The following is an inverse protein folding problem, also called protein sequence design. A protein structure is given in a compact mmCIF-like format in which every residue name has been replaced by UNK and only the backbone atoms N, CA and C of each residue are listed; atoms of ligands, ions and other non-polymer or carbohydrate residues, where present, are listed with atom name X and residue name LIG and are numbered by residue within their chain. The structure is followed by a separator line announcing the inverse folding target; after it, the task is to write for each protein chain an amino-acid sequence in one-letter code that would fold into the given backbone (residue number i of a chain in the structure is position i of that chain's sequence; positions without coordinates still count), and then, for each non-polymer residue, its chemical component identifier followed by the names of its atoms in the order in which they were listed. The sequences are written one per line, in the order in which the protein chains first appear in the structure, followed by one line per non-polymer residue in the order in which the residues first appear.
data_IF_453796491780
#
_entry.id   IF_453796491780
#
_cell.length_a   1.000
_cell.length_b   1.000
_cell.length_c   1.000
_cell.angle_alpha   90.00
_cell.angle_beta   90.00
_cell.angle_gamma   90.00
#
_symmetry.space_group_name_H-M   'P 1'
#
loop_
_entity.id
_entity.type
_entity.pdbx_description
1 polymer ?
#
# COMPACT_ATOMS: atom_id res chain seq x y z
N UNK A 1 15.57 6.07 10.75
CA UNK A 1 14.05 5.56 11.50
C UNK A 1 13.84 4.76 11.67
N UNK A 2 13.14 4.89 12.76
CA UNK A 2 12.45 3.31 14.03
C UNK A 2 10.99 2.86 13.10
N UNK A 3 11.29 1.36 13.67
CA UNK A 3 10.19 0.51 12.86
C UNK A 3 8.37 1.50 13.34
N UNK A 4 8.11 2.00 14.46
CA UNK A 4 7.44 2.40 15.01
C UNK A 4 6.34 3.50 13.76
N UNK A 5 7.56 4.42 13.51
CA UNK A 5 7.65 5.65 12.78
C UNK A 5 7.40 5.06 11.39
N UNK A 6 7.46 3.93 10.91
CA UNK A 6 7.32 3.80 9.39
C UNK A 6 6.15 2.83 9.15
N UNK A 7 5.94 1.65 10.44
CA UNK A 7 4.19 1.66 10.88
C UNK A 7 3.49 2.76 10.69
N UNK A 8 3.55 3.71 11.12
CA UNK A 8 2.68 4.67 10.94
C UNK A 8 2.51 5.77 9.91
N UNK A 9 3.59 5.68 9.04
CA UNK A 9 3.96 5.90 7.66
C UNK A 9 2.58 6.01 6.83
N UNK A 10 1.48 5.95 6.68
CA UNK A 10 0.12 5.92 6.19
C UNK A 10 -0.50 7.00 7.02
N UNK A 11 -1.45 7.44 5.93
CA UNK A 11 -2.59 7.95 6.27
C UNK A 11 -4.33 7.19 5.70
N UNK A 12 -4.81 6.04 6.68
CA UNK A 12 -5.42 5.53 6.84
C UNK A 12 -6.86 5.92 6.33
N UNK A 13 -7.07 7.58 6.44
CA UNK A 13 -8.25 8.11 5.96
C UNK A 13 -8.42 8.47 4.64
N UNK A 14 -7.23 8.79 3.63
CA UNK A 14 -6.33 8.95 3.11
C UNK A 14 -7.24 7.79 1.61
N UNK A 15 -6.88 6.53 2.74
CA UNK A 15 -6.88 5.04 1.81
C UNK A 15 -8.18 4.43 1.76
N UNK A 16 -9.04 5.34 2.59
CA UNK A 16 -10.68 5.18 2.68
C UNK A 16 -11.73 5.97 1.75
N UNK A 17 -10.70 7.20 2.32
CA UNK A 17 -12.16 8.51 1.57
C UNK A 17 -11.20 9.23 0.19
N UNK A 18 -12.01 9.38 -0.97
CA UNK A 18 -11.16 10.62 -1.89
C UNK A 18 -11.37 12.00 -1.52
N UNK A 19 -12.03 12.54 -0.86
CA UNK A 19 -12.31 13.82 0.12
C UNK A 19 -10.87 14.15 0.87
N UNK A 20 -10.45 12.50 1.34
CA UNK A 20 -9.74 13.03 2.29
C UNK A 20 -7.94 13.04 1.77
N UNK A 21 -7.51 12.95 0.13
CA UNK A 21 -6.50 13.05 -0.39
C UNK A 21 -5.73 13.70 -0.40
N UNK A 22 -6.08 15.30 0.94
CA UNK A 22 -5.22 16.06 1.28
C UNK A 22 -4.49 15.69 2.78
N UNK A 23 -5.01 14.59 3.23
CA UNK A 23 -4.34 14.28 4.86
C UNK A 23 -3.41 13.78 4.57
N UNK A 24 -2.27 14.23 4.64
CA UNK A 24 -0.67 13.65 4.59
C UNK A 24 -0.11 13.70 6.29
N UNK A 25 -0.52 14.67 6.77
CA UNK A 25 0.72 14.73 8.20
C UNK A 25 1.10 13.26 8.67
N UNK A 26 0.50 12.27 9.11
CA UNK A 26 0.89 10.94 9.41
C UNK A 26 2.10 10.63 8.01
N UNK A 27 2.28 10.93 6.97
CA UNK A 27 2.69 10.26 5.93
C UNK A 27 4.20 11.13 5.75
N UNK A 28 4.66 11.64 6.81
CA UNK A 28 6.09 12.04 6.62
C UNK A 28 7.48 11.07 6.27
N UNK A 29 7.80 11.41 5.70
CA UNK A 29 8.54 12.79 4.40
C UNK A 29 7.55 12.18 3.44
N UNK A 30 7.08 11.33 2.78
CA UNK A 30 6.58 11.15 1.32
C UNK A 30 5.08 11.50 1.70
N UNK A 31 4.52 12.92 1.93
CA UNK A 31 3.54 13.05 2.26
C UNK A 31 3.01 13.71 1.11
N UNK A 32 3.62 14.74 0.84
CA UNK A 32 3.62 15.48 -0.78
C UNK A 32 4.51 15.51 -1.54
N UNK A 33 4.58 15.68 -2.73
CA UNK A 33 6.24 16.13 -3.96
C UNK A 33 6.76 17.76 -3.05
N UNK A 34 7.82 17.98 -3.88
CA UNK A 34 8.19 19.16 -4.32
C UNK A 34 7.48 20.24 -4.11
N UNK A 35 6.36 20.14 -4.87
CA UNK A 35 5.47 21.06 -5.76
C UNK A 35 4.35 21.28 -4.29
N UNK A 36 4.59 20.91 -3.39
CA UNK A 36 3.53 20.68 -2.04
C UNK A 36 2.05 19.88 -2.59
N UNK A 37 2.19 19.48 -3.85
CA UNK A 37 1.10 18.32 -3.75
C UNK A 37 0.57 17.28 -3.39
N UNK A 38 -0.05 16.71 -2.77
CA UNK A 38 -0.15 15.46 -2.23
C UNK A 38 -0.29 14.15 -2.56
N UNK A 39 0.30 13.75 -2.16
CA UNK A 39 0.55 12.08 -2.58
C UNK A 39 -0.34 10.97 -2.31
N UNK A 40 -1.01 10.31 -3.41
CA UNK A 40 -2.11 8.96 -3.07
C UNK A 40 -1.52 7.72 -3.88
N UNK A 41 -1.18 6.83 -2.79
CA UNK A 41 -1.24 6.38 -1.24
C UNK A 41 0.05 7.30 -1.28
N UNK A 42 0.06 8.14 0.31
CA UNK A 42 0.61 8.47 0.82
C UNK A 42 2.18 7.57 1.90
N UNK A 43 3.24 8.02 2.45
CA UNK A 43 3.85 7.58 3.38
C UNK A 43 4.45 6.45 2.52
N UNK A 44 5.93 6.13 3.95
CA UNK A 44 6.55 5.24 3.24
C UNK A 44 6.32 3.87 3.20
N UNK A 45 5.25 3.38 3.77
CA UNK A 45 4.68 1.96 3.55
C UNK A 45 4.56 1.62 2.52
N UNK A 46 3.47 2.99 1.82
CA UNK A 46 3.23 3.14 0.22
C UNK A 46 4.58 3.12 -0.62
N UNK A 47 5.21 3.77 -0.31
CA UNK A 47 6.86 4.12 -1.21
C UNK A 47 7.81 3.22 -1.52
N UNK A 48 7.40 1.92 -0.18
CA UNK A 48 8.83 0.41 -0.28
C UNK A 48 7.49 -0.53 -0.82
N UNK A 49 6.66 -0.42 -1.68
CA UNK A 49 5.83 -1.41 -2.02
C UNK A 49 6.59 -2.86 -2.56
N UNK A 50 6.64 -3.61 -2.13
CA UNK A 50 7.34 -5.05 -2.64
C UNK A 50 7.44 -5.12 -3.98
N UNK A 51 8.50 -5.89 -5.42
CA UNK A 51 8.90 -5.52 -6.28
C UNK A 51 9.19 -6.85 -6.87
N UNK A 52 9.42 -7.61 -5.94
CA UNK A 52 9.85 -8.31 -6.47
C UNK A 52 9.22 -9.88 -6.96
N UNK A 53 9.44 -10.88 -7.72
CA UNK A 53 8.85 -11.88 -8.88
C UNK A 53 9.31 -13.43 -7.90
N UNK A 54 8.85 -13.99 -6.92
CA UNK A 54 8.85 -15.20 -6.38
C UNK A 54 7.88 -16.65 -7.64
N UNK A 55 8.48 -17.55 -7.82
CA UNK A 55 8.02 -18.87 -8.00
C UNK A 55 8.27 -19.71 -7.05
N UNK A 56 6.89 -20.53 -6.70
CA UNK A 56 6.49 -21.38 -5.57
C UNK A 56 6.88 -22.58 -6.40
N UNK A 57 7.53 -23.56 -5.90
CA UNK A 57 7.56 -25.29 -6.17
C UNK A 57 6.88 -26.11 -4.85
N UNK A 58 6.12 -26.81 -5.39
CA UNK A 58 6.04 -27.78 -4.31
C UNK A 58 6.49 -29.28 -5.00
N UNK A 59 6.69 -30.21 -3.91
CA UNK A 59 7.85 -31.17 -4.54
C UNK A 59 8.47 -31.34 -6.03
N UNK A 60 9.02 -30.05 -6.10
CA UNK A 60 9.91 -29.59 -7.44
C UNK A 60 9.01 -29.48 -8.22
N UNK A 61 7.98 -29.54 -8.32
CA UNK A 61 7.02 -28.71 -9.91
C UNK A 61 6.95 -26.94 -9.81
N UNK A 62 6.92 -26.49 -10.31
CA UNK A 62 6.34 -25.21 -10.56
C UNK A 62 5.06 -24.86 -10.40
N UNK A 63 4.18 -24.36 -9.25
CA UNK A 63 2.96 -24.27 -8.68
C UNK A 63 2.55 -22.67 -9.44
N UNK A 64 1.41 -22.92 -10.52
CA UNK A 64 1.12 -21.35 -10.56
C UNK A 64 0.38 -20.79 -8.92
N UNK A 65 0.51 -20.26 -8.69
CA UNK A 65 -0.02 -19.09 -7.33
C UNK A 65 -1.03 -17.98 -7.97
N UNK A 66 -2.67 -17.76 -7.78
CA UNK A 66 -3.23 -17.00 -7.66
C UNK A 66 -2.98 -16.07 -6.99
N UNK A 67 -2.73 -14.96 -7.68
CA UNK A 67 -2.20 -13.76 -6.99
C UNK A 67 -3.55 -12.71 -7.18
N UNK A 68 -4.37 -12.85 -7.61
CA UNK A 68 -5.96 -12.38 -7.21
C UNK A 68 -6.86 -12.64 -6.21
N UNK A 69 -7.38 -11.71 -5.55
CA UNK A 69 -7.94 -11.99 -4.11
C UNK A 69 -7.99 -12.39 -2.90
N UNK A 70 -6.31 -12.59 -2.77
CA UNK A 70 -5.94 -12.59 -1.17
C UNK A 70 -6.11 -11.76 -0.11
N UNK A 71 -6.63 -10.68 -0.62
CA UNK A 71 -6.97 -9.87 0.36
C UNK A 71 -8.10 -10.59 1.41
N UNK A 72 -7.87 -10.11 2.36
CA UNK A 72 -9.28 -10.00 3.03
C UNK A 72 -10.81 -9.64 2.76
N UNK A 73 -11.95 -9.86 2.53
CA UNK A 73 -13.08 -9.66 2.35
C UNK A 73 -13.39 -8.29 2.96
N UNK A 74 -12.72 -8.08 4.54
CA UNK A 74 -13.20 -6.81 5.72
C UNK A 74 -12.06 -5.63 4.53
N UNK A 75 -10.89 -5.99 4.34
CA UNK A 75 -9.98 -4.69 3.57
C UNK A 75 -10.77 -4.53 2.67
N UNK A 76 -10.63 -4.83 1.83
CA UNK A 76 -11.44 -5.08 0.33
C UNK A 76 -12.85 -4.28 0.39
N UNK A 77 -13.86 -4.20 1.01
CA UNK A 77 -14.79 -3.89 1.52
C UNK A 77 -15.10 -2.49 2.19
N UNK A 78 -14.68 -2.43 3.31
CA UNK A 78 -14.39 -1.39 4.61
C UNK A 78 -13.45 -0.81 4.89
N UNK A 79 -12.38 -1.51 4.57
CA UNK A 79 -11.09 -0.34 4.92
C UNK A 79 -10.31 0.67 3.72
N UNK A 80 -10.30 0.05 2.69
CA UNK A 80 -10.08 0.59 1.50
C UNK A 80 -11.30 1.11 1.04
N UNK A 81 -11.06 2.45 -0.02
CA UNK A 81 -12.22 3.13 -0.84
C UNK A 81 -12.10 2.42 -2.17
N UNK A 82 -12.99 2.33 -2.85
CA UNK A 82 -13.69 1.88 -4.44
C UNK A 82 -13.06 2.85 -5.17
N UNK A 83 -13.00 4.18 -4.90
CA UNK A 83 -12.79 5.02 -5.88
C UNK A 83 -11.72 5.57 -5.57
N UNK A 84 -10.55 5.33 -4.54
CA UNK A 84 -8.86 6.01 -4.11
C UNK A 84 -8.43 5.45 -5.52
N UNK A 85 -7.02 6.38 -6.47
CA UNK A 85 -6.33 6.34 -7.40
C UNK A 85 -5.31 6.77 -7.31
N UNK A 86 -4.09 5.90 -7.25
CA UNK A 86 -2.73 6.24 -6.97
C UNK A 86 -2.57 7.94 -8.02
N UNK A 87 -2.00 8.91 -7.64
CA UNK A 87 -1.83 10.40 -8.26
C UNK A 87 -0.76 10.93 -7.61
N UNK A 88 -0.04 11.57 -8.17
CA UNK A 88 1.97 12.21 -7.75
C UNK A 88 2.79 11.19 -7.10
N UNK A 89 2.25 9.78 -7.35
CA UNK A 89 3.16 8.64 -6.59
C UNK A 89 4.54 8.20 -7.39
N UNK A 90 5.48 8.52 -6.66
CA UNK A 90 6.95 8.28 -7.13
C UNK A 90 7.40 9.30 -8.39
N UNK A 91 6.92 10.64 -8.31
CA UNK A 91 7.26 11.06 -10.10
C UNK A 91 8.29 11.86 -9.79
N UNK A 92 9.02 11.95 -8.47
CA UNK A 92 10.25 12.78 -8.07
C UNK A 92 11.61 12.14 -8.78
N UNK A 93 12.21 12.36 -7.83
CA UNK A 93 13.83 12.15 -7.82
C UNK A 93 14.03 10.36 -6.76
N UNK A 94 13.40 10.32 -5.72
CA UNK A 94 13.59 9.66 -5.22
C UNK A 94 12.39 8.38 -5.97
N UNK A 95 12.88 7.02 -5.86
CA UNK A 95 11.94 5.95 -6.72
C UNK A 95 12.44 4.80 -5.34
N UNK A 96 11.32 4.34 -4.50
CA UNK A 96 11.58 3.31 -4.02
C UNK A 96 10.87 2.20 -4.11
N UNK A 97 10.42 1.44 -3.60
CA UNK A 97 9.71 0.23 -4.48
C UNK A 97 8.97 0.08 -5.83
N UNK A 98 7.82 -1.02 -5.66
CA UNK A 98 6.94 -1.10 -6.47
C UNK A 98 6.33 0.47 -6.99
N UNK A 99 6.39 0.95 -8.38
CA UNK A 99 5.40 2.11 -9.09
C UNK A 99 3.73 1.27 -9.23
N UNK A 100 2.80 2.54 -9.00
CA UNK A 100 1.48 2.46 -9.64
C UNK A 100 0.93 2.54 -10.67
N UNK A 101 -0.11 1.93 -11.12
CA UNK A 101 -0.50 2.56 -12.43
C UNK A 101 -1.87 3.17 -11.97
N UNK A 102 -2.11 4.46 -12.43
CA UNK A 102 -2.93 5.81 -12.09
C UNK A 102 -4.45 5.23 -12.53
N UNK A 103 -4.73 4.05 -13.46
CA UNK A 103 -5.77 3.48 -13.72
C UNK A 103 -6.46 2.28 -12.61
N UNK A 104 -5.98 2.06 -11.76
CA UNK A 104 -5.54 1.07 -10.86
C UNK A 104 -6.14 1.59 -9.65
N UNK A 105 -7.48 1.23 -8.91
CA UNK A 105 -7.48 1.53 -7.06
C UNK A 105 -6.57 1.84 -6.71
N UNK A 106 -6.10 2.18 -5.54
CA UNK A 106 -5.05 1.71 -4.71
C UNK A 106 -5.44 0.47 -4.17
N UNK A 107 -6.98 -0.01 -3.43
CA UNK A 107 -7.61 -1.35 -3.12
C UNK A 107 -6.90 -2.50 -3.89
N UNK A 108 -6.49 -2.25 -5.49
CA UNK A 108 -6.67 -3.16 -6.16
C UNK A 108 -4.87 -3.79 -5.70
N UNK A 109 -3.95 -2.88 -5.39
CA UNK A 109 -2.86 -3.37 -5.19
C UNK A 109 -2.24 -4.21 -3.79
N UNK A 110 -3.61 -3.46 -2.67
CA UNK A 110 -3.38 -4.51 -1.14
C UNK A 110 -3.94 -6.16 -2.13
N UNK A 111 -3.65 -6.58 -2.94
CA UNK A 111 -4.19 -7.86 -3.55
C UNK A 111 -2.51 -8.35 -3.65
N UNK A 112 -1.90 -7.67 -3.75
CA UNK A 112 -0.55 -8.35 -3.87
C UNK A 112 0.10 -8.88 -2.63
N UNK A 113 0.61 -10.06 -2.32
CA UNK A 113 1.23 -10.84 -1.07
C UNK A 113 1.94 -10.01 -0.33
N UNK A 114 2.40 -9.24 -1.02
CA UNK A 114 3.66 -8.52 -0.33
C UNK A 114 3.03 -7.00 0.35
N UNK A 115 2.13 -6.58 0.45
CA UNK A 115 1.25 -5.50 0.87
C UNK A 115 0.64 -6.41 2.63
N UNK A 116 0.21 -8.02 2.50
CA UNK A 116 -0.07 -8.44 3.14
C UNK A 116 0.98 -8.74 4.01
N UNK A 117 2.31 -8.64 4.24
CA UNK A 117 3.19 -9.11 5.65
C UNK A 117 3.62 -7.72 6.45
N UNK A 118 3.05 -6.70 5.97
CA UNK A 118 3.07 -5.51 6.76
C UNK A 118 1.97 -4.97 7.56
N UNK A 119 0.58 -5.46 6.72
CA UNK A 119 -1.20 -5.47 7.59
C UNK A 119 -0.93 -6.34 8.30
N UNK A 120 -0.26 -7.61 8.15
CA UNK A 120 -1.01 -8.50 9.03
C UNK A 120 -0.29 -8.39 10.43
N UNK A 121 1.14 -7.80 11.07
CA UNK A 121 1.58 -7.51 11.44
C UNK A 121 0.80 -6.65 12.86
N UNK A 122 -0.16 -6.12 12.18
CA UNK A 122 -1.18 -4.77 13.47
C UNK A 122 -2.36 -5.85 13.96
N UNK A 123 -2.89 -6.49 12.88
CA UNK A 123 -4.14 -7.33 13.26
C UNK A 123 -4.12 -8.83 14.14
N UNK A 124 -2.74 -9.02 14.16
CA UNK A 124 -2.49 -9.77 15.11
C UNK A 124 -2.22 -9.65 16.65
N UNK A 125 -2.58 -8.17 17.10
CA UNK A 125 -2.93 -7.50 18.33
C UNK A 125 -4.26 -7.16 18.99
N UNK A 126 -5.27 -7.28 18.20
CA UNK A 126 -6.70 -6.55 18.02
C UNK A 126 -7.68 -7.61 18.47
N UNK A 127 -6.89 -9.12 18.67
CA UNK A 127 -7.63 -10.47 18.45
C UNK A 127 -7.24 -10.97 19.63
N UNK A 128 -6.36 -10.47 21.07
CA UNK A 128 -6.32 -11.37 22.36
C UNK A 128 -6.73 -10.46 23.64
#
# INVERSE_FOLDING_TARGET
MSFPRYVRSRSDKQLRYKSAAHLTSDCVPEGDTADHAPIVPCGLVAWSLFNDTYTVRVNGVVTQVNKKDIAWKSDKNNKFGKNIYPSNFQKGRLIGGATLNESIPVRGYFHHPAYALLLVLRDLRAGI
#
